data_IF_915507331345
#
_entry.id   IF_915507331345
#
_cell.length_a   1.000
_cell.length_b   1.000
_cell.length_c   1.000
_cell.angle_alpha   90.00
_cell.angle_beta   90.00
_cell.angle_gamma   90.00
#
_symmetry.space_group_name_H-M   'P 1'
#
loop_
_entity.id
_entity.type
_entity.pdbx_description
1 polymer ?
#
# COMPACT_ATOMS: atom_id res chain seq x y z
N UNK A 1 7.82 11.04 -19.62
CA UNK A 1 6.79 11.32 -20.38
C UNK A 1 5.55 11.38 -18.97
N UNK A 2 5.08 12.65 -19.21
CA UNK A 2 3.49 12.71 -18.61
C UNK A 2 2.66 11.91 -18.81
N UNK A 3 2.30 11.24 -18.14
CA UNK A 3 1.03 9.77 -17.79
C UNK A 3 -0.39 9.72 -17.47
N UNK A 4 -0.23 11.31 -17.48
CA UNK A 4 -1.27 12.51 -16.75
C UNK A 4 -1.72 12.65 -18.56
N UNK A 5 -3.30 12.19 -18.39
CA UNK A 5 -4.12 12.51 -19.84
C UNK A 5 -4.40 13.71 -19.20
N UNK A 6 -5.42 14.47 -20.15
CA UNK A 6 -5.97 15.65 -20.29
C UNK A 6 -6.69 15.95 -18.99
N UNK A 7 -6.65 17.03 -18.08
CA UNK A 7 -7.87 16.84 -16.43
C UNK A 7 -7.30 16.25 -15.58
N UNK A 8 -5.76 15.92 -15.90
CA UNK A 8 -5.10 15.56 -13.95
C UNK A 8 -5.91 14.00 -13.96
N UNK A 9 -5.94 12.96 -14.92
CA UNK A 9 -6.49 11.94 -15.35
C UNK A 9 -5.09 10.93 -15.52
N UNK A 10 -5.10 9.55 -14.07
CA UNK A 10 -4.62 8.22 -14.56
C UNK A 10 -5.52 7.30 -14.76
N UNK A 11 -5.56 6.90 -15.71
CA UNK A 11 -6.36 5.41 -16.22
C UNK A 11 -4.98 4.38 -15.97
N UNK A 12 -5.22 3.60 -15.21
CA UNK A 12 -5.19 2.05 -15.40
C UNK A 12 -5.37 0.90 -15.20
N UNK A 13 -4.92 -0.03 -15.34
CA UNK A 13 -5.75 -1.04 -15.92
C UNK A 13 -6.70 -1.24 -15.12
N UNK A 14 -7.28 -1.35 -14.30
CA UNK A 14 -8.54 -1.89 -13.76
C UNK A 14 -8.76 -0.73 -12.40
N UNK A 15 -8.67 0.78 -12.50
CA UNK A 15 -8.63 1.68 -11.69
C UNK A 15 -8.51 3.22 -12.72
N UNK A 16 -9.60 4.25 -12.35
CA UNK A 16 -9.04 5.50 -13.21
C UNK A 16 -9.04 6.69 -11.89
N UNK A 17 -7.33 6.88 -12.10
CA UNK A 17 -7.29 7.88 -10.64
C UNK A 17 -7.92 10.14 -11.15
N UNK A 18 -8.58 10.44 -10.45
CA UNK A 18 -8.92 11.86 -10.93
C UNK A 18 -8.41 12.58 -10.22
N UNK A 19 -7.02 13.35 -10.15
CA UNK A 19 -6.66 14.12 -9.18
C UNK A 19 -7.41 15.60 -9.02
N UNK A 20 -7.90 15.91 -8.07
CA UNK A 20 -8.86 16.89 -7.67
C UNK A 20 -8.02 18.10 -6.68
N UNK A 21 -7.17 19.06 -7.42
CA UNK A 21 -6.48 19.83 -6.87
C UNK A 21 -7.78 21.04 -5.78
N UNK A 22 -7.47 22.34 -5.49
CA UNK A 22 -7.89 23.15 -4.68
C UNK A 22 -9.17 23.79 -6.46
N UNK A 23 -10.39 24.02 -6.03
CA UNK A 23 -11.30 24.54 -6.69
C UNK A 23 -11.79 23.60 -7.79
N UNK A 24 -11.78 21.70 -7.41
CA UNK A 24 -12.09 20.88 -8.36
C UNK A 24 -13.60 20.36 -7.64
N UNK A 25 -14.34 20.17 -7.82
CA UNK A 25 -15.31 19.37 -7.47
C UNK A 25 -15.40 18.32 -7.84
N UNK A 26 -15.05 16.77 -6.87
CA UNK A 26 -14.52 15.76 -7.10
C UNK A 26 -16.04 15.21 -8.13
N UNK A 27 -15.89 14.55 -8.52
CA UNK A 27 -16.65 13.44 -9.32
C UNK A 27 -17.25 12.44 -8.69
N UNK A 28 -18.11 11.49 -8.65
CA UNK A 28 -18.62 10.39 -7.71
C UNK A 28 -17.60 9.49 -7.45
N UNK A 29 -17.47 8.68 -6.95
CA UNK A 29 -16.33 7.43 -6.53
C UNK A 29 -17.20 6.20 -6.97
N UNK A 30 -16.42 5.54 -7.49
CA UNK A 30 -17.09 4.15 -8.38
C UNK A 30 -15.63 3.04 -7.95
N UNK A 31 -16.34 2.25 -8.34
CA UNK A 31 -15.19 0.55 -8.39
C UNK A 31 -14.10 0.70 -9.08
N UNK A 32 -14.76 1.68 -10.39
CA UNK A 32 -13.26 1.71 -11.07
C UNK A 32 -12.75 3.09 -10.91
N UNK A 33 -13.55 4.10 -10.70
CA UNK A 33 -13.00 5.96 -10.38
C UNK A 33 -12.81 6.04 -8.88
N UNK A 34 -11.66 6.36 -8.68
CA UNK A 34 -10.82 7.40 -7.80
C UNK A 34 -10.96 8.14 -7.42
N UNK A 35 -11.88 9.70 -6.67
CA UNK A 35 -11.51 10.90 -6.91
C UNK A 35 -10.11 10.76 -6.08
N UNK A 36 -8.73 11.62 -6.40
CA UNK A 36 -7.93 11.72 -5.23
C UNK A 36 -7.66 13.12 -4.87
N UNK A 37 -8.20 13.35 -3.56
CA UNK A 37 -8.06 15.07 -3.27
C UNK A 37 -6.94 15.70 -3.12
N UNK A 38 -6.50 16.27 -3.28
CA UNK A 38 -4.77 16.61 -3.05
C UNK A 38 -5.26 17.93 -1.95
N UNK A 39 -4.38 17.66 -0.69
CA UNK A 39 -4.16 18.39 -0.08
C UNK A 39 -5.28 18.64 0.76
N UNK A 40 -6.39 17.29 0.64
CA UNK A 40 -7.15 17.45 1.96
C UNK A 40 -6.89 16.38 3.22
N UNK A 41 -7.40 16.62 4.28
CA UNK A 41 -7.08 16.54 5.65
C UNK A 41 -8.36 15.30 5.92
N UNK A 42 -7.98 14.23 5.67
CA UNK A 42 -9.16 13.08 6.43
C UNK A 42 -8.74 12.95 7.85
N UNK A 43 -10.32 12.79 8.47
CA UNK A 43 -10.84 12.74 9.24
C UNK A 43 -10.02 11.45 10.10
N UNK A 44 -10.35 10.11 9.21
CA UNK A 44 -9.36 8.98 9.91
C UNK A 44 -8.23 8.72 9.29
N UNK A 45 -7.24 9.70 9.29
CA UNK A 45 -5.71 9.81 8.81
C UNK A 45 -5.24 10.99 9.24
N UNK A 46 -4.06 11.03 10.11
CA UNK A 46 -3.89 11.96 10.76
C UNK A 46 -2.59 12.21 9.56
N UNK A 47 -2.30 13.10 8.81
CA UNK A 47 -0.99 13.73 8.17
C UNK A 47 -0.18 13.58 8.91
N UNK A 48 -0.13 15.03 9.56
CA UNK A 48 0.62 15.15 10.65
C UNK A 48 1.61 14.40 11.71
N UNK A 49 0.89 13.45 12.16
CA UNK A 49 1.05 11.98 13.00
C UNK A 49 1.99 10.74 11.81
N UNK A 50 1.50 10.97 11.23
CA UNK A 50 1.87 10.11 9.68
C UNK A 50 3.42 10.47 9.70
N UNK A 51 3.76 12.30 8.84
CA UNK A 51 4.48 11.98 8.43
C UNK A 51 5.97 12.97 9.73
N UNK A 52 5.32 13.06 10.74
CA UNK A 52 6.46 13.35 11.91
C UNK A 52 6.92 11.83 12.68
N UNK A 53 6.32 10.56 12.45
CA UNK A 53 7.29 9.56 12.53
C UNK A 53 7.55 8.91 11.69
N UNK A 54 7.36 9.43 10.24
CA UNK A 54 8.42 8.53 9.12
C UNK A 54 9.72 9.04 8.84
N UNK A 55 10.59 8.31 9.08
CA UNK A 55 12.28 8.46 9.31
C UNK A 55 12.60 8.06 7.81
N UNK A 56 11.35 7.12 7.08
CA UNK A 56 12.17 6.70 5.37
C UNK A 56 12.22 8.27 4.83
N UNK A 57 13.42 8.18 3.84
CA UNK A 57 13.65 9.08 2.78
C UNK A 57 12.42 8.83 1.56
N UNK A 58 12.27 7.88 1.54
CA UNK A 58 11.30 7.30 0.09
C UNK A 58 10.37 6.56 0.19
N UNK A 59 10.22 5.57 0.91
CA UNK A 59 9.16 4.66 1.29
C UNK A 59 8.17 5.72 1.91
N UNK A 60 6.90 5.62 1.34
CA UNK A 60 5.58 6.60 2.19
C UNK A 60 5.88 7.86 2.21
N UNK A 61 6.89 8.39 1.10
CA UNK A 61 6.63 9.78 0.92
C UNK A 61 5.94 10.40 0.23
N UNK A 62 5.35 9.24 -0.66
CA UNK A 62 3.90 9.91 -1.44
C UNK A 62 2.84 8.76 -0.79
N UNK A 63 1.54 9.31 -0.58
CA UNK A 63 0.34 8.46 0.16
C UNK A 63 -0.62 8.75 -1.04
N UNK A 64 -1.30 8.17 -1.33
CA UNK A 64 -3.06 7.87 -1.91
C UNK A 64 -3.59 7.03 0.06
N UNK A 65 -4.68 7.97 0.30
CA UNK A 65 -5.12 7.77 1.61
C UNK A 65 -6.68 7.45 0.84
N UNK A 66 -7.58 6.22 1.63
CA UNK A 66 -8.55 6.30 1.08
C UNK A 66 -9.55 5.56 2.46
N UNK A 67 -10.34 5.98 2.52
CA UNK A 67 -11.24 5.66 4.03
C UNK A 67 -11.84 4.54 3.28
N UNK A 68 -12.34 4.07 2.03
CA UNK A 68 -13.03 2.92 1.95
C UNK A 68 -12.05 3.05 -0.26
N UNK A 69 -12.50 2.04 -0.19
CA UNK A 69 -11.75 1.46 -1.96
C UNK A 69 -11.96 -0.37 -2.19
N UNK A 70 -11.80 -0.38 -3.25
CA UNK A 70 -11.94 -2.05 -4.13
C UNK A 70 -11.00 -2.71 -3.24
N UNK A 71 -9.54 -2.27 -3.67
CA UNK A 71 -8.35 -2.56 -3.01
C UNK A 71 -7.03 -1.56 -3.81
N UNK A 72 -6.44 -1.75 -2.92
CA UNK A 72 -5.12 -1.07 -2.72
C UNK A 72 -4.34 -1.78 -3.89
N UNK A 73 -4.23 -2.74 -4.66
CA UNK A 73 -3.50 -3.18 -5.65
C UNK A 73 -3.73 -2.29 -7.23
N UNK A 74 -5.23 -2.05 -7.09
CA UNK A 74 -5.87 -1.81 -8.47
C UNK A 74 -5.02 -0.18 -8.92
N UNK A 75 -4.19 0.54 -8.18
CA UNK A 75 -3.68 1.54 -7.86
C UNK A 75 -2.10 1.42 -8.11
N UNK A 76 -2.00 0.07 -7.83
CA UNK A 76 -0.36 -0.10 -8.24
C UNK A 76 -0.13 -0.88 -9.35
N UNK A 77 -1.13 -1.67 -9.89
CA UNK A 77 -1.20 -2.45 -10.80
C UNK A 77 -0.88 -1.24 -12.13
N UNK A 78 0.02 -1.97 -13.10
CA UNK A 78 0.67 -1.82 -14.62
C UNK A 78 1.53 -0.67 -14.67
N UNK A 79 1.39 0.55 -15.21
CA UNK A 79 2.78 1.15 -15.02
C UNK A 79 3.21 1.45 -14.02
N UNK A 80 4.50 2.00 -14.09
CA UNK A 80 5.54 2.51 -12.87
C UNK A 80 5.09 3.57 -12.62
N UNK A 81 4.64 4.29 -11.33
CA UNK A 81 4.39 5.68 -10.84
C UNK A 81 5.54 5.46 -9.81
N UNK A 82 5.52 6.54 -8.98
CA UNK A 82 6.66 6.85 -8.27
C UNK A 82 7.00 5.48 -7.16
N UNK A 83 8.34 5.73 -7.29
CA UNK A 83 9.47 4.67 -6.21
C UNK A 83 9.03 4.77 -5.16
N UNK A 84 8.27 3.77 -4.06
CA UNK A 84 8.15 4.24 -2.32
C UNK A 84 6.30 4.82 -2.33
N UNK A 85 5.23 5.02 -3.61
CA UNK A 85 4.04 5.58 -3.81
C UNK A 85 3.32 4.34 -2.61
N UNK A 86 2.62 4.96 -1.65
CA UNK A 86 1.87 4.33 -0.35
C UNK A 86 0.86 4.39 -1.08
N UNK A 87 -0.17 2.94 -0.72
CA UNK A 87 -1.57 3.49 -0.83
C UNK A 87 -1.93 2.81 0.49
N UNK A 88 -2.90 4.04 1.38
CA UNK A 88 -3.34 3.49 2.69
C UNK A 88 -4.80 2.65 2.97
N UNK A 89 -5.16 2.55 2.63
CA UNK A 89 -6.88 1.78 2.49
C UNK A 89 -7.12 1.90 4.49
N UNK A 90 -8.37 2.39 5.12
CA UNK A 90 -9.06 2.10 5.89
C UNK A 90 -9.76 0.92 6.02
N UNK A 91 -10.42 0.34 4.32
CA UNK A 91 -11.22 -0.73 4.39
C UNK A 91 -11.02 -1.30 3.08
N UNK A 92 -11.11 -2.31 2.36
CA UNK A 92 -11.29 -2.40 0.89
C UNK A 92 -12.49 -3.52 0.79
N UNK A 93 -13.02 -3.33 -0.21
CA UNK A 93 -14.36 -4.30 -0.38
C UNK A 93 -14.11 -5.33 -1.24
N UNK A 94 -12.96 -5.34 -1.56
CA UNK A 94 -12.00 -6.48 -2.35
C UNK A 94 -10.83 -7.20 -2.14
N UNK A 95 -10.99 -7.16 -1.11
CA UNK A 95 -9.15 -7.07 -0.18
C UNK A 95 -8.63 -8.37 -0.81
N UNK A 96 -7.06 -8.31 -1.58
CA UNK A 96 -6.76 -9.50 -1.77
C UNK A 96 -6.07 -10.42 -1.19
N UNK A 97 -6.04 -12.03 -1.00
CA UNK A 97 -5.51 -12.84 -0.45
C UNK A 97 -4.27 -13.63 -1.26
N UNK A 98 -3.54 -14.49 -0.67
CA UNK A 98 -2.63 -15.02 -1.47
C UNK A 98 -3.46 -16.40 -1.95
N UNK A 99 -3.60 -17.18 -3.72
CA UNK A 99 -4.34 -17.64 -4.28
C UNK A 99 -5.50 -17.31 -4.90
N UNK A 100 -5.72 -16.12 -4.60
CA UNK A 100 -6.93 -15.67 -4.88
C UNK A 100 -8.20 -15.86 -3.95
N UNK A 101 -7.73 -15.84 -2.78
CA UNK A 101 -8.82 -15.70 -1.43
C UNK A 101 -8.71 -13.94 -1.27
N UNK A 102 -9.99 -14.45 -0.77
CA UNK A 102 -10.47 -12.94 -0.25
C UNK A 102 -9.72 -12.69 1.58
N UNK A 103 -9.15 -11.43 1.35
CA UNK A 103 -8.80 -10.60 2.53
C UNK A 103 -10.17 -9.66 3.63
N UNK A 104 -10.43 -10.12 4.33
CA UNK A 104 -11.51 -9.15 4.98
C UNK A 104 -10.76 -8.16 5.82
N UNK A 105 -11.64 -7.07 5.47
CA UNK A 105 -10.70 -5.65 5.61
C UNK A 105 -11.65 -5.08 6.78
N UNK A 106 -12.20 -5.14 7.70
CA UNK A 106 -12.95 -4.27 8.63
C UNK A 106 -12.53 -3.05 8.96
N UNK A 107 -13.49 -1.87 9.58
CA UNK A 107 -12.26 -1.21 10.07
C UNK A 107 -11.48 -1.26 11.36
N UNK A 108 -10.39 -0.73 11.58
CA UNK A 108 -9.47 -0.83 12.36
C UNK A 108 -8.05 -2.29 11.88
N UNK A 109 -8.41 -2.23 11.04
CA UNK A 109 -7.07 -2.93 10.19
C UNK A 109 -5.71 -2.22 9.36
N UNK A 110 -4.75 -2.19 9.90
CA UNK A 110 -3.44 -1.76 9.25
C UNK A 110 -2.90 -1.97 8.18
N UNK A 111 -4.09 -1.12 7.24
CA UNK A 111 -3.49 -1.99 6.11
C UNK A 111 -2.49 -0.77 4.91
N UNK A 112 -1.78 -1.18 4.43
CA UNK A 112 -1.07 -0.72 2.86
C UNK A 112 -0.29 -1.54 1.99
N UNK A 113 -0.08 -0.52 0.92
CA UNK A 113 0.03 -1.22 -0.33
C UNK A 113 1.87 -0.67 -0.30
N UNK A 114 2.65 -0.75 -0.96
CA UNK A 114 4.06 0.14 -1.74
C UNK A 114 3.93 0.08 -2.91
N UNK A 115 4.43 0.84 -3.97
CA UNK A 115 5.18 0.65 -5.26
C UNK A 115 6.75 0.33 -5.27
N UNK A 116 7.43 -0.71 -5.32
CA UNK A 116 8.75 -0.72 -5.21
C UNK A 116 9.48 -0.77 -6.57
N UNK A 117 10.24 -0.17 -6.81
CA UNK A 117 11.17 -0.38 -8.38
C UNK A 117 12.47 -0.99 -7.44
N UNK A 118 13.27 -2.06 -7.98
CA UNK A 118 14.01 -2.33 -7.15
C UNK A 118 15.29 -2.97 -8.41
N UNK A 119 16.48 -1.98 -8.54
CA UNK A 119 17.03 -2.52 -9.72
C UNK A 119 17.27 -3.90 -10.09
N UNK A 120 17.31 -4.71 -10.58
CA UNK A 120 17.81 -6.38 -10.76
C UNK A 120 19.56 -6.51 -10.48
N UNK A 121 20.17 -5.29 -11.10
CA UNK A 121 21.83 -5.50 -10.41
C UNK A 121 22.04 -5.58 -8.82
N UNK A 122 21.05 -5.15 -8.33
CA UNK A 122 21.50 -4.61 -6.57
C UNK A 122 21.15 -5.99 -6.17
N UNK A 123 21.74 -6.23 -4.71
CA UNK A 123 21.71 -6.93 -4.09
C UNK A 123 20.20 -8.05 -3.74
N UNK A 124 19.42 -6.58 -3.41
CA UNK A 124 18.04 -7.14 -3.29
C UNK A 124 17.64 -7.92 -4.00
N UNK A 125 17.57 -6.80 -5.71
CA UNK A 125 17.37 -7.52 -7.20
C UNK A 125 17.50 -9.01 -7.39
N UNK A 126 18.66 -9.60 -6.62
CA UNK A 126 19.02 -11.33 -7.40
C UNK A 126 18.48 -11.41 -6.03
N UNK A 127 17.16 -11.33 -4.87
CA UNK A 127 17.15 -12.16 -3.74
C UNK A 127 15.50 -11.38 -3.65
N UNK A 128 15.36 -11.13 -4.89
CA UNK A 128 13.56 -10.89 -4.96
C UNK A 128 12.67 -11.85 -4.31
N UNK A 129 12.84 -13.06 -4.06
CA UNK A 129 11.90 -14.21 -3.36
C UNK A 129 12.11 -13.54 -1.39
N UNK A 130 13.20 -13.15 -1.26
CA UNK A 130 13.38 -12.38 0.15
C UNK A 130 12.65 -11.65 0.52
N UNK A 131 12.14 -10.54 -0.08
CA UNK A 131 11.83 -8.98 0.02
C UNK A 131 10.50 -9.31 1.01
N UNK A 132 9.63 -10.71 0.59
CA UNK A 132 8.43 -10.54 1.36
C UNK A 132 8.41 -11.08 3.01
N UNK A 133 10.19 -11.73 2.60
CA UNK A 133 10.42 -11.72 4.27
C UNK A 133 10.81 -10.98 5.03
N UNK A 134 11.58 -9.93 4.36
CA UNK A 134 12.10 -8.81 4.79
C UNK A 134 10.77 -7.98 5.40
N UNK A 135 9.65 -8.15 4.63
CA UNK A 135 8.51 -7.04 5.01
C UNK A 135 7.98 -7.49 5.82
N UNK A 136 7.61 -8.60 6.17
CA UNK A 136 6.91 -9.62 7.23
C UNK A 136 7.53 -9.39 8.40
N UNK A 137 9.18 -9.61 8.51
CA UNK A 137 9.95 -9.46 9.80
C UNK A 137 9.86 -8.07 10.58
N UNK A 138 10.04 -6.67 9.31
CA UNK A 138 9.84 -5.26 9.72
C UNK A 138 8.34 -5.24 10.16
N UNK A 139 6.95 -5.86 9.68
CA UNK A 139 6.08 -5.65 10.32
C UNK A 139 6.08 -6.37 11.74
N UNK A 140 6.10 -7.37 12.19
CA UNK A 140 6.51 -7.94 13.51
C UNK A 140 7.59 -7.47 14.24
N UNK A 141 8.24 -6.61 14.10
CA UNK A 141 9.56 -6.34 14.69
C UNK A 141 8.88 -5.07 14.84
N UNK A 142 7.91 -3.99 13.83
CA UNK A 142 7.18 -2.76 14.45
C UNK A 142 6.49 -2.93 15.49
N UNK A 143 5.43 -3.49 15.47
CA UNK A 143 4.26 -4.45 16.17
C UNK A 143 5.01 -4.33 17.73
N UNK A 144 6.36 -5.54 17.60
CA UNK A 144 6.91 -5.55 19.31
C UNK A 144 7.32 -4.61 20.05
N UNK A 145 8.07 -3.59 18.66
CA UNK A 145 8.76 -2.55 19.62
C UNK A 145 7.75 -1.06 20.36
N UNK A 146 6.51 -1.52 19.88
CA UNK A 146 5.76 -0.74 20.41
C UNK A 146 5.31 -1.20 22.20
N UNK A 147 5.50 -0.12 23.40
CA UNK A 147 5.58 -0.20 24.68
C UNK A 147 4.09 -1.17 24.57
N UNK A 148 3.88 -1.83 25.69
CA UNK A 148 3.10 -3.35 25.78
C UNK A 148 2.51 -3.86 24.96
N UNK A 149 3.44 -3.92 23.74
CA UNK A 149 3.11 -5.23 22.97
C UNK A 149 4.58 -6.10 22.53
N UNK A 150 5.40 -5.58 23.22
CA UNK A 150 6.87 -6.51 23.44
C UNK A 150 6.53 -8.09 23.87
N UNK A 151 5.10 -8.12 24.72
CA UNK A 151 4.96 -9.54 25.49
C UNK A 151 3.77 -10.11 24.54
N UNK A 152 3.35 -9.90 23.12
CA UNK A 152 2.56 -10.67 22.28
C UNK A 152 3.37 -11.77 21.15
N UNK A 153 3.35 -12.72 21.27
CA UNK A 153 4.04 -14.08 20.86
C UNK A 153 3.85 -14.00 19.31
N UNK A 154 3.81 -12.96 19.05
CA UNK A 154 3.72 -12.79 17.20
C UNK A 154 5.52 -13.62 16.73
N UNK A 155 4.89 -14.10 15.48
CA UNK A 155 5.01 -15.74 15.00
C UNK A 155 5.06 -15.27 13.35
N UNK A 156 5.95 -15.47 12.77
CA UNK A 156 5.46 -16.05 11.44
C UNK A 156 4.96 -16.93 10.62
N UNK A 157 4.35 -17.79 10.27
CA UNK A 157 3.89 -18.84 9.76
C UNK A 157 4.43 -18.58 8.53
N UNK A 158 5.14 -19.63 8.21
CA UNK A 158 5.67 -19.36 6.70
C UNK A 158 4.18 -19.41 5.37
N UNK A 159 4.28 -19.27 4.12
CA UNK A 159 5.50 -18.18 4.07
C UNK A 159 4.59 -16.46 4.40
N UNK A 160 3.66 -16.09 4.90
CA UNK A 160 3.24 -14.91 4.71
C UNK A 160 2.11 -15.01 5.35
N UNK A 161 1.96 -15.11 6.41
CA UNK A 161 1.06 -15.14 7.76
C UNK A 161 1.57 -14.83 8.99
N UNK A 162 1.47 -13.57 9.47
CA UNK A 162 1.37 -12.99 11.16
C UNK A 162 0.87 -13.99 11.81
N UNK A 163 0.66 -14.84 12.95
CA UNK A 163 0.22 -15.10 14.34
C UNK A 163 0.62 -14.55 15.34
N UNK A 164 -0.75 -14.04 16.48
CA UNK A 164 0.00 -14.01 17.77
C UNK A 164 -0.67 -15.46 18.20
N UNK A 165 0.16 -16.26 18.58
CA UNK A 165 -0.20 -17.67 19.20
C UNK A 165 -1.13 -18.53 18.43
N UNK A 166 -2.13 -18.86 18.17
CA UNK A 166 -3.13 -19.69 17.46
C UNK A 166 -4.24 -18.86 16.58
N UNK A 167 -3.59 -17.24 16.51
CA UNK A 167 -5.25 -16.57 15.96
C UNK A 167 -4.07 -16.06 14.71
N UNK A 168 -4.56 -16.13 13.56
CA UNK A 168 -3.93 -14.83 12.23
C UNK A 168 -4.35 -13.76 12.51
N UNK A 169 -2.96 -13.02 13.23
CA UNK A 169 -3.58 -11.71 13.20
C UNK A 169 -2.72 -10.61 11.67
N UNK A 170 -2.25 -11.15 11.08
CA UNK A 170 -2.02 -10.37 9.33
C UNK A 170 -1.42 -11.26 8.55
N UNK A 171 -1.21 -10.90 7.32
CA UNK A 171 -0.52 -11.11 6.51
C UNK A 171 -0.33 -10.09 5.57
N UNK A 172 0.89 -10.65 4.28
CA UNK A 172 1.34 -9.78 3.22
C UNK A 172 1.23 -10.42 2.02
N UNK A 173 1.27 -10.35 0.88
CA UNK A 173 1.54 -10.65 -0.42
C UNK A 173 2.36 -9.42 -1.21
N UNK A 174 3.28 -9.83 -1.99
CA UNK A 174 4.15 -9.34 -2.75
C UNK A 174 4.33 -9.89 -4.15
N UNK A 175 3.90 -9.06 -5.28
CA UNK A 175 3.91 -9.13 -6.78
C UNK A 175 4.91 -8.63 -6.91
N UNK A 176 5.41 -9.14 -8.16
CA UNK A 176 7.02 -8.19 -8.74
C UNK A 176 6.78 -8.72 -10.44
N UNK A 177 6.62 -7.44 -10.98
CA UNK A 177 7.06 -7.49 -12.94
C UNK A 177 8.56 -6.99 -13.02
N UNK A 178 8.74 -7.65 -14.26
CA UNK A 178 10.23 -7.17 -14.48
C UNK A 178 9.84 -6.35 -15.67
N UNK A 179 10.61 -4.88 -16.08
CA UNK A 179 9.69 -3.61 -16.76
C UNK A 179 11.86 -3.41 -17.52
N UNK A 180 11.37 -3.18 -18.32
CA UNK A 180 12.59 -2.30 -19.40
C UNK A 180 12.70 -0.86 -19.07
N UNK A 181 11.29 -0.64 -18.20
CA UNK A 181 11.38 0.69 -18.73
C UNK A 181 11.78 1.33 -17.33
N UNK A 182 13.14 1.22 -17.13
CA UNK A 182 13.64 2.47 -16.02
C UNK A 182 14.72 3.32 -16.76
N UNK A 183 14.07 4.41 -16.25
CA UNK A 183 14.58 5.54 -16.29
C UNK A 183 14.47 6.34 -15.02
#
# INVERSE_FOLDING_TARGET
KNRLEGGNTLKLPDITLKFCGKGVSPPEASSSLLPVLMYACPDSFSTVSYFDNLESKTLGRLVIFSSVMTTAMAVLTGPPLAHGLAVIPCQQTSGVGRGGNVWLSPDGCAMFSFQLHIPLKSELGRLLPFLQHTVALAIVSSVCSQPGLEVLELGLKWPNDIYAGALKVGGLIVTSVISNACA
#
